data_IF_013638872628
#
_entry.id   IF_013638872628
#
_cell.length_a   1.000
_cell.length_b   1.000
_cell.length_c   1.000
_cell.angle_alpha   90.00
_cell.angle_beta   90.00
_cell.angle_gamma   90.00
#
_symmetry.space_group_name_H-M   'P 1'
#
loop_
_entity.id
_entity.type
_entity.pdbx_description
1 polymer ?
#
# COMPACT_ATOMS: atom_id res chain seq x y z
N UNK A 1 13.57 7.34 5.11
CA UNK A 1 12.18 7.05 4.36
C UNK A 1 11.45 6.75 5.04
N UNK A 2 10.33 7.17 4.44
CA UNK A 2 8.93 7.14 4.93
C UNK A 2 7.94 5.71 4.05
N UNK A 3 7.33 5.04 4.73
CA UNK A 3 6.93 4.24 4.07
C UNK A 3 4.97 4.19 4.61
N UNK A 4 4.42 4.46 3.34
CA UNK A 4 3.07 4.29 3.27
C UNK A 4 2.17 3.32 2.50
N UNK A 5 1.46 2.41 3.98
CA UNK A 5 0.99 1.04 3.40
C UNK A 5 -0.13 0.99 2.98
N UNK A 6 -0.38 0.59 2.12
CA UNK A 6 -1.60 -0.01 1.77
C UNK A 6 -2.32 -1.61 2.20
N UNK A 7 -3.77 -1.35 3.12
CA UNK A 7 -4.20 -2.82 3.44
C UNK A 7 -3.80 -3.75 3.31
N UNK A 8 -3.74 -4.07 1.76
CA UNK A 8 -3.56 -5.65 1.68
C UNK A 8 -2.35 -5.97 1.99
N UNK A 9 -0.82 -5.48 2.31
CA UNK A 9 0.28 -5.43 3.33
C UNK A 9 -0.27 -5.83 4.23
N UNK A 10 -0.47 -5.34 5.43
CA UNK A 10 -1.05 -5.15 6.83
C UNK A 10 -1.54 -6.19 6.99
N UNK A 11 -2.72 -6.06 6.33
CA UNK A 11 -3.35 -7.40 5.96
C UNK A 11 -2.70 -9.10 6.12
N UNK A 12 -2.32 -8.97 5.17
CA UNK A 12 -1.32 -9.74 4.99
C UNK A 12 0.04 -10.30 5.86
N UNK A 13 0.59 -9.25 6.32
CA UNK A 13 1.24 -9.69 7.61
C UNK A 13 0.55 -9.74 8.67
N UNK A 14 -0.41 -9.73 9.21
CA UNK A 14 -1.31 -9.93 10.60
C UNK A 14 -2.18 -11.27 10.37
N UNK A 15 -2.64 -11.37 9.23
CA UNK A 15 -3.65 -12.68 8.54
C UNK A 15 -3.23 -13.14 7.64
N UNK A 16 -1.78 -14.00 7.37
CA UNK A 16 -1.08 -14.54 6.46
C UNK A 16 -2.04 -15.56 4.82
N UNK A 17 -3.35 -15.57 5.74
CA UNK A 17 -4.30 -16.37 4.99
C UNK A 17 -4.76 -15.16 4.01
N UNK A 18 -4.52 -13.73 4.23
CA UNK A 18 -5.14 -12.73 3.02
C UNK A 18 -4.83 -12.92 1.78
N UNK A 19 -3.10 -13.52 1.87
CA UNK A 19 -2.71 -13.79 0.83
C UNK A 19 -2.25 -15.06 -0.26
N UNK A 20 -2.07 -15.56 -1.41
CA UNK A 20 -1.53 -16.63 -1.10
C UNK A 20 0.03 -16.85 -1.66
N UNK A 21 0.43 -15.50 -1.43
CA UNK A 21 1.99 -15.24 -1.97
C UNK A 21 2.84 -15.15 -0.54
N UNK A 22 3.58 -16.36 -0.38
CA UNK A 22 4.43 -16.19 0.95
C UNK A 22 5.62 -15.70 0.71
N UNK A 23 6.01 -15.03 -0.23
CA UNK A 23 6.91 -14.00 -0.37
C UNK A 23 6.54 -12.91 0.00
N UNK A 24 5.35 -12.16 -0.60
CA UNK A 24 4.25 -11.09 0.49
C UNK A 24 4.49 -11.20 2.20
N UNK A 25 4.06 -12.52 2.53
CA UNK A 25 3.63 -12.61 4.04
C UNK A 25 5.21 -12.30 4.63
N UNK A 26 6.40 -13.40 4.03
CA UNK A 26 7.97 -13.09 4.34
C UNK A 26 8.37 -11.40 4.23
N UNK A 27 8.12 -10.97 3.20
CA UNK A 27 8.55 -9.23 2.69
C UNK A 27 8.15 -8.49 3.89
N UNK A 28 7.10 -8.57 3.79
CA UNK A 28 6.09 -7.73 4.92
C UNK A 28 6.48 -7.94 6.44
N UNK A 29 6.64 -9.53 6.68
CA UNK A 29 7.37 -9.56 7.89
C UNK A 29 8.66 -9.11 8.45
N UNK A 30 9.17 -9.08 6.97
CA UNK A 30 11.13 -8.67 7.41
C UNK A 30 11.13 -7.35 7.58
N UNK A 31 10.22 -6.64 6.97
CA UNK A 31 9.97 -4.94 6.98
C UNK A 31 9.43 -4.65 8.35
N UNK A 32 8.30 -4.84 8.80
CA UNK A 32 7.55 -4.24 9.63
C UNK A 32 8.12 -4.80 11.16
N UNK A 33 8.74 -6.28 11.01
CA UNK A 33 9.43 -6.44 12.65
C UNK A 33 11.06 -5.88 12.38
N UNK A 34 11.54 -5.13 11.79
CA UNK A 34 12.65 -4.29 11.80
C UNK A 34 12.56 -3.31 12.30
N UNK A 35 10.93 -2.65 12.14
CA UNK A 35 10.97 -1.40 12.77
C UNK A 35 10.10 -1.71 13.94
N UNK A 36 9.26 -2.64 14.34
CA UNK A 36 9.10 -3.46 15.83
C UNK A 36 10.33 -3.55 16.42
N UNK A 37 11.06 -4.13 16.21
CA UNK A 37 12.59 -5.00 16.57
C UNK A 37 13.62 -3.21 17.15
N UNK A 38 13.00 -1.98 16.49
CA UNK A 38 14.04 -1.33 16.74
C UNK A 38 15.35 -1.16 15.59
N UNK A 39 15.80 -2.20 14.69
CA UNK A 39 16.37 -2.51 13.59
C UNK A 39 16.54 -1.56 12.64
N UNK A 40 15.65 -1.11 12.37
CA UNK A 40 15.10 -0.09 11.54
C UNK A 40 13.96 0.86 11.58
N UNK A 41 15.07 2.47 11.56
CA UNK A 41 14.19 3.80 11.40
C UNK A 41 13.51 4.00 10.77
N UNK A 42 12.68 3.25 9.71
CA UNK A 42 11.70 3.48 8.59
C UNK A 42 10.39 3.90 9.48
N UNK A 43 10.00 5.15 8.50
CA UNK A 43 8.39 5.61 9.32
C UNK A 43 7.64 4.82 8.89
N UNK A 44 6.51 4.48 9.23
CA UNK A 44 5.31 3.88 8.82
C UNK A 44 4.05 4.42 8.98
N UNK A 45 3.48 4.92 7.64
CA UNK A 45 2.26 5.83 7.55
C UNK A 45 0.89 4.69 7.31
N UNK A 46 -0.14 4.98 7.82
CA UNK A 46 -1.08 4.03 7.24
C UNK A 46 -2.46 4.92 6.65
N UNK A 47 -3.25 4.91 5.77
CA UNK A 47 -4.24 5.67 5.61
C UNK A 47 -5.09 5.09 6.75
N UNK A 48 -5.96 6.52 7.15
CA UNK A 48 -6.98 6.23 8.38
C UNK A 48 -8.25 4.90 7.59
N UNK A 49 -8.56 5.46 6.14
CA UNK A 49 -9.68 4.03 5.45
C UNK A 49 -8.61 2.89 5.06
N UNK A 50 -7.17 2.68 5.18
CA UNK A 50 -7.16 1.35 5.14
C UNK A 50 -6.79 0.82 6.36
N UNK A 51 -7.11 1.05 7.57
CA UNK A 51 -6.74 0.85 9.04
C UNK A 51 -8.50 0.26 8.95
N UNK A 52 -9.43 0.31 8.67
CA UNK A 52 -10.94 0.12 8.35
C UNK A 52 -10.88 -1.26 7.82
N UNK A 53 -10.57 -0.77 6.17
CA UNK A 53 -9.88 -2.06 5.54
C UNK A 53 -9.32 -3.19 6.31
N UNK A 54 -8.33 -3.29 7.05
CA UNK A 54 -7.20 -4.21 7.57
C UNK A 54 -8.59 -4.70 8.38
N UNK A 55 -9.81 -4.04 9.48
CA UNK A 55 -10.27 -4.46 10.24
C UNK A 55 -11.77 -5.41 9.34
N UNK A 56 -11.86 -4.93 8.48
CA UNK A 56 -12.92 -5.67 7.57
C UNK A 56 -12.25 -7.08 6.88
N UNK A 57 -11.02 -6.81 6.70
CA UNK A 57 -10.31 -8.09 6.06
C UNK A 57 -10.63 -9.18 7.36
N UNK A 58 -10.25 -8.82 8.52
CA UNK A 58 -10.25 -9.62 9.88
C UNK A 58 -11.39 -10.26 9.92
N UNK A 59 -12.66 -9.22 9.72
CA UNK A 59 -13.90 -9.59 10.19
C UNK A 59 -14.75 -10.56 8.99
N UNK A 60 -14.13 -10.59 7.84
CA UNK A 60 -14.41 -11.18 6.05
C UNK A 60 -13.82 -12.72 6.79
N UNK A 61 -12.37 -12.67 7.01
CA UNK A 61 -12.19 -14.16 7.50
C UNK A 61 -12.87 -14.56 8.63
N UNK A 62 -13.26 -14.11 9.69
CA UNK A 62 -13.75 -14.18 10.46
C UNK A 62 -15.08 -15.11 10.55
N UNK A 63 -15.84 -14.14 9.53
CA UNK A 63 -17.29 -14.17 9.58
C UNK A 63 -18.08 -14.55 8.41
N UNK A 64 -17.46 -14.56 7.07
CA UNK A 64 -17.83 -14.39 5.59
C UNK A 64 -17.90 -16.16 5.96
N UNK A 65 -18.95 -17.07 5.64
CA UNK A 65 -19.28 -18.02 4.57
C UNK A 65 -19.66 -18.82 3.55
N UNK A 66 -20.00 -16.98 2.62
CA UNK A 66 -20.40 -17.34 1.52
C UNK A 66 -19.09 -16.77 0.37
N UNK A 67 -18.12 -16.47 1.10
CA UNK A 67 -16.89 -16.29 0.51
C UNK A 67 -15.86 -17.03 -0.34
N UNK A 68 -15.76 -17.41 -1.26
CA UNK A 68 -15.15 -18.74 -1.83
C UNK A 68 -13.89 -18.42 -1.28
N UNK A 69 -13.02 -17.53 -1.41
CA UNK A 69 -11.55 -17.27 -0.64
C UNK A 69 -10.95 -17.51 0.63
N UNK A 70 -12.40 -17.24 1.46
CA UNK A 70 -12.58 -17.55 3.11
C UNK A 70 -12.90 -18.98 3.39
N UNK A 71 -14.05 -19.79 2.41
CA UNK A 71 -14.12 -20.94 2.88
C UNK A 71 -13.15 -22.14 3.29
N UNK A 72 -12.07 -22.12 2.71
CA UNK A 72 -10.72 -23.03 2.83
C UNK A 72 -9.97 -22.50 4.40
N UNK A 73 -10.43 -21.19 4.25
CA UNK A 73 -9.47 -20.06 5.36
C UNK A 73 -10.01 -19.50 6.79
N UNK A 74 -11.00 -19.54 7.16
CA UNK A 74 -11.94 -19.01 7.84
C UNK A 74 -10.79 -19.09 9.04
N UNK A 75 -10.42 -18.22 10.26
CA UNK A 75 -10.12 -17.64 10.98
C UNK A 75 -10.81 -18.15 12.31
N UNK A 76 -10.53 -18.24 13.54
CA UNK A 76 -11.20 -18.98 14.66
C UNK A 76 -11.62 -18.07 15.79
N UNK A 77 -12.70 -17.44 16.35
CA UNK A 77 -12.96 -16.60 16.84
C UNK A 77 -11.72 -15.84 17.43
N UNK A 78 -11.41 -17.05 18.58
CA UNK A 78 -9.93 -16.56 18.98
C UNK A 78 -8.46 -15.70 18.49
N UNK A 79 -8.29 -16.34 17.49
CA UNK A 79 -7.47 -15.52 16.29
C UNK A 79 -8.12 -14.55 15.98
N UNK A 80 -9.18 -14.47 15.43
CA UNK A 80 -9.81 -12.90 15.48
C UNK A 80 -9.54 -12.08 16.19
N UNK A 81 -10.09 -12.28 17.52
CA UNK A 81 -9.72 -11.44 19.22
C UNK A 81 -8.71 -10.85 18.79
N UNK A 82 -7.16 -11.90 18.86
CA UNK A 82 -5.90 -11.65 18.83
C UNK A 82 -5.45 -10.82 18.02
N UNK A 83 -5.61 -11.06 16.77
CA UNK A 83 -5.36 -9.74 15.46
C UNK A 83 -5.76 -8.90 15.77
N UNK A 84 -6.95 -8.30 16.29
CA UNK A 84 -7.86 -6.92 16.39
C UNK A 84 -7.12 -6.57 17.36
N UNK A 85 -7.02 -7.10 18.71
CA UNK A 85 -6.23 -6.41 19.74
C UNK A 85 -4.75 -5.80 19.43
N UNK A 86 -3.91 -7.08 18.47
CA UNK A 86 -2.54 -6.84 18.07
C UNK A 86 -2.89 -5.32 17.27
N UNK A 87 -3.38 -5.59 16.26
CA UNK A 87 -3.34 -4.13 15.09
C UNK A 87 -3.65 -2.88 15.84
N UNK A 88 -5.03 -3.06 16.65
CA UNK A 88 -5.27 -1.94 17.92
C UNK A 88 -4.00 -1.50 18.55
N UNK A 89 -3.49 -2.67 18.95
CA UNK A 89 -2.36 -1.77 19.70
C UNK A 89 -0.91 -1.09 19.17
N UNK A 90 -1.14 -1.81 17.48
CA UNK A 90 0.05 -1.20 16.88
C UNK A 90 -0.11 0.60 16.47
N UNK A 91 -1.53 0.75 15.82
CA UNK A 91 -1.67 1.59 15.10
C UNK A 91 -2.27 3.04 16.48
N UNK A 92 -2.53 2.48 17.67
CA UNK A 92 -3.10 3.14 19.00
C UNK A 92 -1.68 3.93 19.00
N UNK A 93 -2.09 5.20 19.50
CA UNK A 93 -0.77 5.89 19.89
C UNK A 93 0.77 6.28 18.96
N UNK A 94 -0.13 5.78 17.68
CA UNK A 94 1.30 5.68 16.75
C UNK A 94 2.80 4.79 16.66
N UNK A 95 2.04 3.59 17.70
CA UNK A 95 3.31 2.80 18.22
C UNK A 95 4.29 2.31 17.56
N UNK A 96 3.47 1.38 16.09
CA UNK A 96 3.70 1.22 15.21
C UNK A 96 3.66 1.84 13.60
N UNK A 97 2.17 1.90 13.50
CA UNK A 97 1.87 2.56 12.27
C UNK A 97 1.17 4.16 12.80
N UNK A 98 1.93 5.01 12.17
CA UNK A 98 1.78 6.45 12.35
C UNK A 98 0.17 6.15 11.74
N UNK A 99 -1.14 6.92 12.14
CA UNK A 99 -2.45 7.25 10.87
C UNK A 99 -2.25 8.40 10.23
N UNK A 100 -2.36 8.21 9.00
CA UNK A 100 -2.63 9.39 8.05
C UNK A 100 -3.94 10.05 7.75
N UNK A 101 -4.52 10.95 8.16
CA UNK A 101 -5.71 10.95 7.52
C UNK A 101 -6.22 11.71 6.74
N UNK A 102 -7.03 11.36 6.00
CA UNK A 102 -7.74 11.88 4.64
C UNK A 102 -8.44 13.13 4.58
N UNK A 103 -7.07 14.19 4.21
CA UNK A 103 -7.72 15.25 4.12
C UNK A 103 -8.08 15.86 2.55
N UNK A 104 -9.17 16.82 2.17
CA UNK A 104 -9.46 17.40 1.44
C UNK A 104 -8.06 17.76 0.26
N UNK A 105 -6.63 17.99 0.31
CA UNK A 105 -5.88 18.06 -0.46
C UNK A 105 -5.76 16.84 -1.36
N UNK A 106 -5.63 15.90 -0.30
CA UNK A 106 -5.67 14.02 -1.31
C UNK A 106 -6.92 13.82 -2.18
N UNK A 107 -8.26 14.86 -1.88
CA UNK A 107 -9.06 14.52 -2.86
C UNK A 107 -8.80 15.16 -3.75
N UNK A 108 -8.75 16.58 -3.94
CA UNK A 108 -8.17 17.74 -4.89
C UNK A 108 -6.95 16.67 -5.75
N UNK A 109 -5.77 16.35 -5.04
CA UNK A 109 -4.63 15.28 -5.66
C UNK A 109 -5.02 14.63 -6.71
N UNK A 110 -6.10 13.40 -6.70
CA UNK A 110 -6.81 12.43 -7.47
C UNK A 110 -6.59 13.17 -8.76
N UNK A 111 -6.95 14.20 -9.03
CA UNK A 111 -7.24 15.40 -10.78
C UNK A 111 -6.05 15.11 -11.34
N UNK A 112 -4.89 14.52 -10.70
CA UNK A 112 -3.60 14.76 -11.17
C UNK A 112 -3.30 13.22 -11.39
N UNK A 113 -3.84 12.30 -11.04
CA UNK A 113 -3.74 10.60 -11.13
C UNK A 113 -5.10 10.15 -12.05
N UNK A 114 -6.05 10.27 -11.95
CA UNK A 114 -7.22 9.76 -12.58
C UNK A 114 -7.28 9.80 -14.02
N UNK A 115 -6.39 10.99 -14.26
CA UNK A 115 -6.24 11.25 -16.05
C UNK A 115 -5.37 9.92 -16.65
N UNK A 116 -4.43 9.84 -15.64
CA UNK A 116 -3.40 8.26 -16.35
C UNK A 116 -3.72 7.57 -16.16
N UNK A 117 -4.49 6.99 -14.75
CA UNK A 117 -5.52 5.74 -14.62
C UNK A 117 -5.80 5.27 -15.86
N UNK A 118 -7.24 6.50 -15.87
CA UNK A 118 -8.00 5.92 -17.25
C UNK A 118 -7.66 6.19 -18.73
N UNK A 119 -6.69 6.98 -18.64
CA UNK A 119 -6.11 7.14 -20.03
C UNK A 119 -4.97 5.58 -20.73
N UNK A 120 -4.37 5.04 -19.34
CA UNK A 120 -3.26 4.20 -19.88
C UNK A 120 -4.25 2.83 -19.70
N UNK A 121 -5.16 2.66 -19.20
CA UNK A 121 -5.68 1.38 -18.63
C UNK A 121 -4.93 0.39 -18.43
N UNK A 122 -4.27 0.33 -17.80
CA UNK A 122 -3.16 -0.52 -17.20
C UNK A 122 -3.30 -1.70 -16.46
N UNK A 123 -4.29 -2.47 -16.76
CA UNK A 123 -4.83 -3.69 -16.40
C UNK A 123 -4.91 -4.77 -17.86
N UNK A 124 -4.22 -5.76 -17.64
CA UNK A 124 -4.53 -6.60 -18.40
C UNK A 124 -5.38 -6.94 -19.35
N UNK A 125 -5.56 -6.37 -20.48
CA UNK A 125 -7.01 -7.47 -21.19
C UNK A 125 -7.58 -8.77 -20.90
N UNK A 126 -8.79 -8.55 -19.99
CA UNK A 126 -9.27 -9.54 -19.74
C UNK A 126 -9.51 -10.89 -21.05
N UNK A 127 -9.09 -11.96 -20.79
CA UNK A 127 -8.77 -12.76 -22.44
C UNK A 127 -10.15 -13.00 -22.76
N UNK A 128 -10.99 -12.69 -21.98
CA UNK A 128 -12.69 -12.86 -22.32
C UNK A 128 -13.16 -11.33 -22.55
N UNK A 129 -12.74 -10.42 -23.22
CA UNK A 129 -12.88 -8.85 -23.56
C UNK A 129 -13.52 -8.35 -22.40
N UNK A 130 -13.32 -8.55 -20.96
CA UNK A 130 -13.94 -7.98 -20.21
C UNK A 130 -13.30 -6.48 -19.85
N UNK A 131 -14.35 -5.51 -19.81
CA UNK A 131 -14.13 -3.79 -19.75
C UNK A 131 -12.90 -3.94 -18.56
N UNK A 132 -11.88 -2.96 -18.88
CA UNK A 132 -10.72 -2.82 -18.18
C UNK A 132 -11.44 -1.39 -17.21
N UNK A 133 -11.63 -2.34 -15.88
CA UNK A 133 -12.79 -0.95 -14.75
C UNK A 133 -10.91 -0.67 -14.88
N UNK A 134 -10.97 1.38 -14.20
CA UNK A 134 -10.25 1.88 -13.67
C UNK A 134 -9.89 1.58 -12.12
N UNK A 135 -8.94 2.33 -11.66
CA UNK A 135 -8.55 2.35 -10.41
C UNK A 135 -9.45 2.50 -9.13
N UNK A 136 -9.80 1.56 -8.23
CA UNK A 136 -10.40 2.09 -7.21
C UNK A 136 -9.92 3.57 -6.59
N UNK A 137 -11.18 4.02 -5.97
CA UNK A 137 -11.24 5.45 -5.65
C UNK A 137 -10.11 5.42 -4.45
N UNK A 138 -10.30 4.50 -3.77
CA UNK A 138 -8.88 4.11 -2.40
C UNK A 138 -7.75 4.20 -2.95
N UNK A 139 -7.60 3.35 -4.20
CA UNK A 139 -5.56 3.67 -5.16
C UNK A 139 -5.59 4.70 -5.19
N UNK A 140 -6.46 5.62 -6.07
CA UNK A 140 -5.96 7.21 -6.24
C UNK A 140 -5.91 7.78 -4.91
N UNK A 141 -6.73 7.76 -3.96
CA UNK A 141 -6.23 8.12 -2.65
C UNK A 141 -5.39 7.98 -1.58
N UNK A 142 -4.69 6.42 -2.09
CA UNK A 142 -3.57 6.27 -1.62
C UNK A 142 -2.33 6.88 -2.44
N UNK A 143 -2.44 6.76 -3.92
CA UNK A 143 -1.50 7.79 -4.40
C UNK A 143 -1.49 9.12 -4.14
N UNK A 144 -2.70 10.09 -4.12
CA UNK A 144 -2.62 10.67 -3.51
C UNK A 144 -1.78 11.58 -2.28
N UNK A 145 -2.45 10.58 -1.23
CA UNK A 145 -1.72 10.64 -0.04
C UNK A 145 0.01 10.41 -0.38
N UNK A 146 0.69 9.64 -0.91
CA UNK A 146 1.88 9.15 -1.67
C UNK A 146 2.60 10.59 -1.73
N UNK A 147 1.79 11.45 -2.75
CA UNK A 147 2.57 12.71 -3.14
C UNK A 147 2.45 13.67 -2.26
N UNK A 148 1.52 13.50 -1.54
CA UNK A 148 1.93 14.60 -0.15
C UNK A 148 2.50 14.46 0.59
N UNK A 149 3.16 12.97 0.92
CA UNK A 149 4.29 12.84 1.45
C UNK A 149 5.55 13.36 1.11
N UNK A 150 5.94 13.19 -0.28
CA UNK A 150 6.56 13.59 -0.74
C UNK A 150 6.63 14.76 -0.98
N UNK A 151 5.86 15.78 -0.72
CA UNK A 151 5.79 17.38 -0.57
C UNK A 151 6.11 17.54 0.73
N UNK A 152 6.10 16.79 1.93
CA UNK A 152 6.21 16.78 3.32
C UNK A 152 7.87 16.30 3.32
N UNK A 153 8.31 15.26 3.12
CA UNK A 153 9.44 14.09 3.38
C UNK A 153 10.39 14.64 1.55
N UNK A 154 10.35 15.10 0.97
CA UNK A 154 11.46 16.02 -0.11
C UNK A 154 10.89 13.88 -1.14
N UNK A 155 11.63 14.73 -2.11
CA UNK A 155 11.53 13.71 -3.44
C UNK A 155 12.67 12.17 -3.42
N UNK A 156 11.80 11.29 -3.49
CA UNK A 156 12.89 9.66 -2.96
C UNK A 156 12.63 9.14 -1.53
N UNK A 157 12.09 10.08 -0.99
CA UNK A 157 12.06 9.57 0.75
C UNK A 157 11.35 8.94 1.22
N UNK A 158 9.56 9.03 -0.14
CA UNK A 158 8.41 8.60 0.18
C UNK A 158 8.34 7.36 -0.69
N UNK A 159 8.03 5.97 0.37
CA UNK A 159 7.77 4.99 -0.78
C UNK A 159 6.17 4.25 -0.49
N UNK A 160 5.20 3.97 -1.58
CA UNK A 160 4.09 3.24 -0.86
C UNK A 160 4.67 2.00 -1.31
N UNK A 161 4.08 1.48 -0.25
CA UNK A 161 4.32 -0.25 -0.20
C UNK A 161 2.76 -1.11 -0.26
N UNK A 162 2.62 -1.49 -1.27
CA UNK A 162 1.39 -2.07 -2.25
C UNK A 162 1.51 -3.93 -2.38
N UNK A 163 0.50 -5.02 -2.56
CA UNK A 163 0.45 -5.81 -3.35
C UNK A 163 -0.43 -5.58 -4.44
N UNK A 164 -0.91 -4.26 -4.45
CA UNK A 164 -1.76 -4.06 -5.93
C UNK A 164 -0.76 -3.30 -7.07
N UNK A 165 -0.94 -4.62 -8.04
CA UNK A 165 -0.34 -4.35 -9.85
C UNK A 165 -1.16 -3.02 -10.11
N UNK A 166 -1.98 -2.73 -9.92
CA UNK A 166 -2.32 -1.56 -11.06
C UNK A 166 -1.73 -0.46 -9.91
N UNK A 167 -1.62 0.00 -9.00
CA UNK A 167 -1.84 1.02 -7.95
C UNK A 167 -0.27 1.31 -8.35
N UNK A 168 0.23 0.08 -8.26
CA UNK A 168 1.74 -0.04 -8.78
C UNK A 168 1.97 0.85 -10.05
N UNK A 169 1.65 0.69 -11.16
CA UNK A 169 1.60 0.71 -12.52
C UNK A 169 0.93 2.09 -12.45
N UNK A 170 0.18 2.61 -11.93
CA UNK A 170 -0.49 3.85 -12.01
C UNK A 170 0.78 5.13 -11.56
N UNK A 171 1.63 4.68 -10.50
CA UNK A 171 2.54 5.31 -9.73
C UNK A 171 3.80 5.68 -10.68
N UNK A 172 4.37 3.94 -11.03
CA UNK A 172 5.53 3.91 -11.90
C UNK A 172 5.02 4.50 -13.47
N UNK A 173 3.68 4.97 -13.78
CA UNK A 173 3.84 5.63 -14.85
C UNK A 173 3.28 7.36 -14.96
N UNK A 174 3.00 7.56 -13.71
CA UNK A 174 3.02 9.04 -12.95
C UNK A 174 4.53 9.24 -13.46
N UNK A 175 5.65 8.36 -13.18
CA UNK A 175 7.08 8.57 -12.63
C UNK A 175 7.37 8.49 -14.19
N UNK A 176 6.97 7.71 -15.17
CA UNK A 176 7.76 7.78 -16.57
C UNK A 176 7.34 9.08 -16.93
N UNK A 177 7.97 8.96 -18.26
CA UNK A 177 7.68 9.85 -19.19
C UNK A 177 6.34 9.98 -20.09
N UNK A 178 6.10 10.82 -20.17
CA UNK A 178 4.44 11.35 -20.96
C UNK A 178 4.56 11.85 -22.02
N UNK A 179 4.40 11.96 -23.00
CA UNK A 179 4.57 12.38 -24.22
C UNK A 179 3.57 13.90 -24.22
N UNK A 180 4.45 14.59 -24.58
CA UNK A 180 3.26 16.39 -24.62
C UNK A 180 2.14 16.00 -25.41
N UNK A 181 1.87 15.58 -26.56
CA UNK A 181 0.13 15.31 -26.82
C UNK A 181 -0.31 14.73 -25.63
N UNK A 182 -0.04 13.26 -25.25
CA UNK A 182 -0.98 13.05 -24.21
C UNK A 182 -1.09 13.83 -23.08
N UNK A 183 0.55 14.95 -22.22
CA UNK A 183 0.29 15.79 -21.27
C UNK A 183 -0.65 17.19 -21.66
N UNK A 184 -0.91 17.10 -22.30
CA UNK A 184 -1.99 17.97 -23.47
C UNK A 184 -3.08 17.69 -23.25
N UNK A 185 -3.72 16.74 -24.30
CA UNK A 185 -5.02 16.21 -23.84
C UNK A 185 -5.24 15.66 -22.96
N UNK A 186 -4.72 15.27 -21.63
CA UNK A 186 -5.04 15.01 -20.21
C UNK A 186 -5.22 16.27 -19.31
N UNK A 187 -4.74 17.39 -19.86
CA UNK A 187 -5.06 18.49 -19.34
C UNK A 187 -4.02 18.80 -17.81
N UNK A 188 -3.09 18.02 -17.78
CA UNK A 188 -1.99 17.84 -16.53
C UNK A 188 -1.31 18.79 -16.06
N UNK A 189 -1.13 19.87 -17.14
CA UNK A 189 -1.50 21.22 -16.77
C UNK A 189 -1.86 21.77 -15.94
N UNK A 190 -3.06 22.39 -16.23
CA UNK A 190 -3.96 22.67 -15.61
C UNK A 190 -4.87 21.92 -14.09
N UNK A 191 -4.35 20.50 -14.09
CA UNK A 191 -4.57 19.93 -13.02
C UNK A 191 -2.89 19.97 -11.90
N UNK A 192 -2.06 20.31 -12.81
CA UNK A 192 -1.16 20.81 -11.72
C UNK A 192 -1.38 22.03 -10.98
N UNK A 193 -1.88 23.17 -11.60
CA UNK A 193 -2.22 24.71 -11.45
C UNK A 193 -3.37 24.46 -10.26
N UNK A 194 -4.43 23.47 -10.62
CA UNK A 194 -5.26 23.54 -9.49
C UNK A 194 -5.30 22.82 -8.42
N UNK A 195 -4.23 21.85 -8.18
CA UNK A 195 -3.97 21.25 -7.30
C UNK A 195 -2.54 22.26 -6.33
N UNK A 196 -1.66 22.63 -6.83
CA UNK A 196 -0.65 23.62 -6.57
C UNK A 196 0.40 22.66 -6.24
N UNK A 197 0.35 21.43 -7.50
CA UNK A 197 1.55 20.24 -7.10
C UNK A 197 1.99 19.92 -9.11
N UNK A 198 3.20 20.27 -8.85
CA UNK A 198 4.14 20.40 -10.35
C UNK A 198 3.71 18.70 -10.92
N UNK A 199 2.66 18.47 -11.70
CA UNK A 199 3.02 16.80 -12.29
C UNK A 199 4.31 16.57 -12.98
N UNK A 200 5.72 16.69 -11.97
CA UNK A 200 6.70 15.89 -12.09
C UNK A 200 7.26 14.75 -11.45
N UNK A 201 7.89 13.60 -12.31
CA UNK A 201 8.35 12.36 -11.89
C UNK A 201 9.08 12.43 -10.31
N UNK A 202 9.23 13.54 -9.52
CA UNK A 202 9.86 13.64 -8.18
C UNK A 202 8.98 14.32 -7.26
N UNK A 203 7.76 14.49 -7.93
CA UNK A 203 6.47 14.92 -7.29
C UNK A 203 5.72 13.47 -6.29
N UNK A 204 5.44 12.11 -7.79
CA UNK A 204 5.32 11.07 -7.24
C UNK A 204 6.39 10.54 -6.09
N UNK A 205 5.28 9.01 -5.33
CA UNK A 205 6.10 8.25 -4.23
C UNK A 205 6.93 7.77 -5.20
N UNK A 206 8.37 7.36 -4.59
CA UNK A 206 8.65 5.89 -5.08
C UNK A 206 7.32 4.33 -4.85
N UNK A 207 7.50 3.39 -5.65
CA UNK A 207 6.49 2.24 -5.21
C UNK A 207 7.35 0.71 -5.25
N UNK A 208 6.62 -0.25 -4.61
CA UNK A 208 6.71 -1.29 -4.00
C UNK A 208 5.74 -2.17 -3.71
N UNK A 209 5.96 -2.98 -5.07
CA UNK A 209 5.27 -4.34 -5.24
C UNK A 209 5.58 -5.01 -4.75
N UNK A 210 5.10 -5.68 -3.06
CA UNK A 210 5.70 -6.80 -2.31
C UNK A 210 5.46 -8.38 -3.37
N UNK A 211 4.54 -8.00 -4.37
CA UNK A 211 4.41 -9.24 -4.95
C UNK A 211 5.38 -9.58 -6.06
N UNK A 212 5.92 -8.33 -6.82
CA UNK A 212 6.83 -8.92 -7.66
C UNK A 212 8.13 -8.24 -7.20
N UNK A 213 8.16 -6.89 -6.20
CA UNK A 213 9.76 -6.64 -5.74
C UNK A 213 11.02 -8.10 -5.57
N UNK A 214 11.87 -7.26 -6.57
CA UNK A 214 13.07 -8.18 -6.26
C UNK A 214 13.97 -7.64 -5.05
N UNK A 215 15.34 -8.91 -5.33
CA UNK A 215 15.99 -8.29 -3.85
C UNK A 215 16.64 -6.91 -4.24
N UNK A 216 17.13 -6.64 -5.20
CA UNK A 216 17.58 -5.40 -5.83
C UNK A 216 16.81 -3.96 -5.47
N UNK A 217 15.89 -4.54 -5.93
CA UNK A 217 14.66 -3.40 -5.49
C UNK A 217 14.33 -3.26 -4.45
N UNK A 218 14.17 -3.82 -3.70
CA UNK A 218 14.68 -4.11 -2.19
C UNK A 218 15.49 -3.41 -1.25
N UNK A 219 16.72 -4.06 -1.66
CA UNK A 219 17.98 -2.85 -1.48
C UNK A 219 18.03 -1.98 -1.52
N UNK A 220 17.65 -1.34 -2.95
CA UNK A 220 17.68 0.20 -3.35
C UNK A 220 17.05 1.02 -2.42
N UNK A 221 15.82 0.28 -2.21
CA UNK A 221 14.48 1.41 -1.24
C UNK A 221 15.65 1.20 0.04
N UNK A 222 15.79 0.26 0.24
CA UNK A 222 15.98 0.19 2.05
C UNK A 222 17.44 -0.18 2.24
N UNK A 223 18.45 0.21 1.61
CA UNK A 223 19.62 0.13 1.93
C UNK A 223 20.75 -1.20 1.90
N UNK A 224 19.71 -1.60 2.90
CA UNK A 224 20.24 -3.55 2.59
C UNK A 224 18.72 -4.86 2.52
N UNK A 225 18.88 -5.90 1.84
CA UNK A 225 17.61 -6.64 2.38
C UNK A 225 18.62 -8.02 2.37
N UNK A 226 17.60 -8.74 3.40
CA UNK A 226 17.02 -8.75 4.06
C UNK A 226 17.14 -7.79 5.19
N UNK A 227 16.51 -6.85 5.69
CA UNK A 227 16.38 -6.03 6.96
C UNK A 227 16.85 -7.30 8.30
N UNK A 228 17.42 -6.56 9.11
CA UNK A 228 17.76 -7.46 10.67
C UNK A 228 16.78 -6.92 11.25
N UNK A 229 16.60 -8.15 12.32
CA UNK A 229 15.35 -8.72 12.98
C UNK A 229 16.25 -9.05 14.64
N UNK A 230 16.23 -8.48 15.88
CA UNK A 230 16.96 -8.63 16.80
C UNK A 230 16.20 -9.64 17.71
N UNK A 231 14.96 -9.56 18.11
CA UNK A 231 14.05 -10.80 18.52
C UNK A 231 13.27 -11.01 17.52
N UNK A 232 12.57 -12.28 16.83
CA UNK A 232 11.20 -12.37 16.37
C UNK A 232 10.18 -12.46 17.39
N UNK A 233 9.01 -11.37 17.17
CA UNK A 233 7.96 -10.78 17.78
C UNK A 233 7.27 -12.57 17.27
N UNK A 234 6.94 -12.77 19.24
CA UNK A 234 5.62 -13.85 18.84
C UNK A 234 4.51 -13.55 18.39
N UNK A 235 4.14 -13.69 17.15
CA UNK A 235 2.94 -13.50 16.80
C UNK A 235 1.78 -13.93 17.59
N UNK A 236 0.82 -13.60 17.92
CA UNK A 236 -0.27 -14.51 18.52
C UNK A 236 -0.82 -15.60 17.76
N UNK A 237 -1.00 -15.52 16.43
CA UNK A 237 -1.52 -16.12 15.64
C UNK A 237 -0.62 -17.34 15.43
N UNK A 238 0.95 -17.55 15.53
CA UNK A 238 1.63 -18.78 14.94
C UNK A 238 2.18 -19.26 16.16
N UNK A 239 1.53 -19.42 17.29
CA UNK A 239 1.90 -19.94 18.49
C UNK A 239 0.60 -21.44 18.54
N UNK A 240 0.13 -21.31 17.66
CA UNK A 240 -1.23 -22.49 17.36
C UNK A 240 -1.31 -23.55 16.18
N UNK A 241 -0.42 -22.85 15.11
CA UNK A 241 -0.14 -24.02 14.18
C UNK A 241 0.64 -25.13 14.42
#
# INVERSE_FOLDING_TARGET
MYCLFDANVIAAYYCPKTTRSSKVVENARILIESVRSGESRHFFYIPNFCIAEVFSVFMKYAYSSWNKQTKSGRIHGKVHKRLREQFETDIHNAKLFYHYELSRYHVLAINLIAPIDHHYKLTRKSKTGGAQNPAGTFDELIIAMGIQLVKIHGAGNVVVITTDDRLAKVIDKCRGVIPDSIYRRLRLREASEFTGISFRSDSFPLVLNLKKATKTQLKQIFGRWPLSIKKRYKRPYLAQQ
#
